data_IF_156164709418
#
_entry.id   IF_156164709418
#
_cell.length_a   1.000
_cell.length_b   1.000
_cell.length_c   1.000
_cell.angle_alpha   90.00
_cell.angle_beta   90.00
_cell.angle_gamma   90.00
#
_symmetry.space_group_name_H-M   'P 1'
#
loop_
_entity.id
_entity.type
_entity.pdbx_description
1 polymer ?
#
# COMPACT_ATOMS: atom_id res chain seq x y z
N UNK A 1 -11.47 27.69 6.27
CA UNK A 1 -10.53 26.66 6.35
C UNK A 1 -10.16 25.68 5.39
N UNK A 2 -9.64 25.89 4.86
CA UNK A 2 -8.69 24.93 3.49
C UNK A 2 -9.55 23.79 4.03
N UNK A 3 -10.36 23.12 3.27
CA UNK A 3 -10.41 21.59 3.14
C UNK A 3 -9.29 20.48 2.97
N UNK A 4 -8.86 20.35 4.42
CA UNK A 4 -7.55 19.28 3.56
C UNK A 4 -8.00 18.28 2.79
N UNK A 5 -6.61 17.83 1.73
CA UNK A 5 -7.15 16.65 1.25
C UNK A 5 -6.03 15.38 2.19
N UNK A 6 -6.73 14.25 2.85
CA UNK A 6 -5.52 13.80 3.26
C UNK A 6 -4.84 12.77 2.22
N UNK A 7 -3.76 12.56 2.26
CA UNK A 7 -2.66 12.09 0.58
C UNK A 7 -1.73 11.09 2.09
N UNK A 8 -2.45 9.80 1.53
CA UNK A 8 -1.29 8.43 2.42
C UNK A 8 -0.23 7.91 1.09
N UNK A 9 0.77 8.12 1.29
CA UNK A 9 1.80 7.12 0.64
C UNK A 9 3.42 7.36 1.58
N UNK A 10 4.53 6.30 1.32
CA UNK A 10 5.67 6.20 2.18
C UNK A 10 6.53 4.59 1.82
N UNK A 11 7.28 5.12 1.87
CA UNK A 11 9.12 4.55 1.47
C UNK A 11 8.68 2.70 1.66
N UNK A 12 7.88 2.77 2.54
CA UNK A 12 6.97 1.09 2.54
C UNK A 12 7.14 0.54 1.78
N UNK A 13 5.99 1.09 0.63
CA UNK A 13 5.80 0.80 -0.86
C UNK A 13 6.75 0.23 -1.81
N UNK A 14 7.94 0.87 -1.37
CA UNK A 14 9.06 0.35 -2.45
C UNK A 14 9.61 -0.67 -2.13
N UNK A 15 9.15 -1.47 -0.89
CA UNK A 15 9.92 -2.75 -1.18
C UNK A 15 9.00 -4.26 -1.57
N UNK A 16 8.02 -3.88 -2.02
CA UNK A 16 7.21 -4.96 -2.98
C UNK A 16 7.89 -4.42 -4.38
N UNK A 17 9.13 -5.59 -4.51
CA UNK A 17 9.65 -6.12 -5.82
C UNK A 17 9.26 -6.94 -6.72
N UNK A 18 8.92 -6.78 -7.79
CA UNK A 18 8.71 -7.64 -8.58
C UNK A 18 9.18 -7.97 -10.14
N UNK A 19 10.03 -7.43 -10.81
CA UNK A 19 11.40 -7.22 -11.25
C UNK A 19 11.02 -5.75 -11.99
N UNK A 20 12.30 -5.89 -12.35
CA UNK A 20 13.36 -5.11 -13.15
C UNK A 20 12.50 -4.05 -14.75
N UNK A 21 11.78 -5.33 -15.17
CA UNK A 21 10.83 -5.19 -16.36
C UNK A 21 8.96 -5.42 -16.20
N UNK A 22 8.56 -5.65 -15.07
CA UNK A 22 7.45 -5.80 -14.48
C UNK A 22 6.30 -4.16 -14.47
N UNK A 23 5.70 -4.33 -15.32
CA UNK A 23 4.56 -2.43 -15.22
C UNK A 23 4.43 -2.41 -13.32
N UNK A 24 4.08 -2.81 -12.61
CA UNK A 24 4.08 -3.21 -11.20
C UNK A 24 5.25 -2.68 -10.57
N UNK A 25 5.98 -2.09 -10.33
CA UNK A 25 7.63 -1.98 -9.87
C UNK A 25 7.36 -0.62 -9.14
N UNK A 26 8.60 -0.72 -7.97
CA UNK A 26 8.91 0.35 -7.12
C UNK A 26 9.07 2.05 -7.40
N UNK A 27 9.36 1.96 -8.91
CA UNK A 27 9.35 3.39 -9.93
C UNK A 27 8.13 4.27 -9.73
N UNK A 28 6.96 3.44 -9.27
CA UNK A 28 5.25 3.86 -9.16
C UNK A 28 5.47 4.55 -8.29
N UNK A 29 5.94 3.80 -6.85
CA UNK A 29 5.93 4.87 -5.67
C UNK A 29 6.83 6.00 -5.35
N UNK A 30 8.09 5.83 -6.38
CA UNK A 30 9.25 6.70 -6.28
C UNK A 30 8.77 7.93 -6.69
N UNK A 31 7.97 7.97 -8.33
CA UNK A 31 7.49 9.12 -8.71
C UNK A 31 6.30 10.06 -8.19
N UNK A 32 5.90 9.29 -7.53
CA UNK A 32 4.79 9.68 -6.24
C UNK A 32 5.12 10.52 -5.32
N UNK A 33 6.25 9.83 -4.53
CA UNK A 33 7.10 10.84 -4.17
C UNK A 33 8.13 12.12 -3.91
N UNK A 34 8.69 11.42 -5.38
CA UNK A 34 9.30 12.77 -6.25
C UNK A 34 8.20 13.66 -6.71
N UNK A 35 7.23 13.37 -7.24
CA UNK A 35 5.96 14.45 -7.49
C UNK A 35 5.65 15.40 -6.35
N UNK A 36 5.55 15.00 -4.98
CA UNK A 36 5.12 15.42 -4.00
C UNK A 36 5.86 16.44 -3.53
N UNK A 37 7.45 16.40 -3.72
CA UNK A 37 8.11 17.02 -3.18
C UNK A 37 8.27 19.00 -3.52
N UNK A 38 7.79 18.26 -5.40
CA UNK A 38 7.40 19.84 -5.82
C UNK A 38 6.40 20.22 -6.16
N UNK A 39 5.13 19.12 -5.67
CA UNK A 39 4.07 19.57 -5.56
C UNK A 39 3.77 21.07 -4.74
N UNK A 40 3.17 21.97 -6.06
CA UNK A 40 2.92 23.55 -5.52
C UNK A 40 1.84 23.67 -4.60
N UNK A 41 1.24 22.86 -4.47
CA UNK A 41 -0.04 22.58 -3.47
C UNK A 41 0.29 22.04 -2.13
N UNK A 42 1.58 21.39 -2.18
CA UNK A 42 1.56 20.52 -0.39
C UNK A 42 0.99 20.73 0.80
N UNK A 43 0.87 22.25 0.32
CA UNK A 43 0.19 22.93 1.64
C UNK A 43 -1.18 22.42 1.89
N UNK A 44 -1.71 21.74 0.68
CA UNK A 44 -3.31 21.72 0.76
C UNK A 44 -3.82 20.48 1.42
N UNK A 45 -2.32 19.40 1.22
CA UNK A 45 -2.09 17.97 1.61
C UNK A 45 -2.33 17.78 2.93
N UNK A 46 -2.76 16.82 3.88
CA UNK A 46 -2.39 16.09 5.00
C UNK A 46 -1.54 14.92 4.21
N UNK A 47 -0.18 15.23 4.51
CA UNK A 47 0.49 13.79 4.22
C UNK A 47 -0.04 12.52 5.63
N UNK A 48 -0.64 11.40 4.91
CA UNK A 48 -0.43 10.38 6.15
C UNK A 48 0.45 9.26 5.88
N UNK A 49 1.25 9.22 7.17
CA UNK A 49 2.19 7.92 7.35
C UNK A 49 1.56 6.48 6.70
N UNK A 50 1.89 5.48 6.05
CA UNK A 50 1.73 4.25 6.69
C UNK A 50 1.19 3.65 7.66
N UNK A 51 0.52 2.43 8.10
CA UNK A 51 0.25 2.02 9.15
C UNK A 51 -0.37 0.87 8.17
N UNK A 52 0.31 -0.49 9.12
CA UNK A 52 -0.11 -1.58 8.88
C UNK A 52 -1.31 -2.52 9.60
N UNK A 53 -2.17 -3.07 8.69
CA UNK A 53 -3.45 -3.47 8.64
C UNK A 53 -2.80 -4.53 10.31
N UNK A 54 -3.45 -5.28 10.89
CA UNK A 54 -3.71 -6.56 11.76
C UNK A 54 -4.49 -7.25 11.09
N UNK A 55 -3.86 -8.74 11.27
CA UNK A 55 -4.01 -10.07 10.60
C UNK A 55 -5.54 -10.25 10.51
N UNK A 56 -6.15 -9.54 11.97
CA UNK A 56 -8.04 -9.67 11.75
C UNK A 56 -8.31 -9.13 11.02
N UNK A 57 -8.07 -7.60 10.70
CA UNK A 57 -8.65 -6.97 9.71
C UNK A 57 -8.33 -7.33 8.27
N UNK A 58 -7.47 -8.32 8.11
CA UNK A 58 -7.18 -8.62 6.77
C UNK A 58 -8.19 -10.12 6.67
N UNK A 59 -8.36 -11.27 7.92
CA UNK A 59 -9.32 -11.99 8.15
C UNK A 59 -10.70 -11.59 7.62
N UNK A 60 -11.13 -10.26 7.63
CA UNK A 60 -12.40 -10.06 7.10
C UNK A 60 -12.99 -10.14 6.12
N UNK A 61 -12.11 -10.43 4.99
CA UNK A 61 -12.46 -10.28 3.43
C UNK A 61 -11.60 -11.49 2.94
N UNK A 62 -10.71 -12.24 3.79
CA UNK A 62 -9.91 -13.18 2.92
C UNK A 62 -9.90 -14.60 3.99
N UNK A 63 -9.54 -15.62 3.80
CA UNK A 63 -9.56 -16.90 4.42
C UNK A 63 -8.27 -16.88 4.74
N UNK A 64 -7.97 -17.37 6.50
CA UNK A 64 -6.76 -17.09 7.09
C UNK A 64 -6.24 -18.57 6.92
N UNK A 65 -6.28 -19.19 5.84
CA UNK A 65 -5.17 -20.49 5.44
C UNK A 65 -4.70 -19.60 4.00
N UNK A 66 -5.27 -18.63 3.06
CA UNK A 66 -4.79 -17.86 2.31
C UNK A 66 -4.00 -16.67 2.55
N UNK A 67 -4.63 -16.25 4.31
CA UNK A 67 -3.11 -15.08 4.51
C UNK A 67 -1.99 -15.99 4.68
N UNK A 68 -2.04 -17.05 5.49
CA UNK A 68 -1.21 -17.83 5.80
C UNK A 68 0.10 -18.23 4.44
N UNK A 69 -0.76 -18.58 3.85
CA UNK A 69 -0.09 -19.64 2.30
C UNK A 69 0.66 -18.30 2.31
N UNK A 70 0.25 -16.71 1.57
CA UNK A 70 0.92 -15.93 0.73
C UNK A 70 2.04 -15.24 1.95
N UNK A 71 2.03 -15.26 2.92
CA UNK A 71 3.27 -15.12 4.40
C UNK A 71 4.27 -15.90 4.08
N UNK A 72 3.87 -17.28 4.42
CA UNK A 72 4.73 -18.33 4.17
C UNK A 72 5.55 -18.35 2.74
N UNK A 73 4.33 -18.08 1.86
CA UNK A 73 5.39 -18.51 0.75
C UNK A 73 6.33 -16.47 0.56
N UNK A 74 5.89 -15.64 0.69
CA UNK A 74 6.74 -14.29 0.65
C UNK A 74 7.65 -15.16 1.79
N UNK A 75 8.00 -15.56 2.77
CA UNK A 75 8.75 -15.77 3.84
C UNK A 75 10.15 -16.85 3.34
N UNK A 76 9.71 -17.50 2.40
CA UNK A 76 10.29 -18.39 1.98
C UNK A 76 11.39 -18.13 0.03
N UNK A 77 11.15 -16.84 0.12
CA UNK A 77 11.84 -15.92 -0.92
C UNK A 77 10.95 -15.37 -1.89
N UNK A 78 9.27 -16.22 -2.34
CA UNK A 78 8.58 -15.92 -2.83
C UNK A 78 8.27 -16.35 -4.48
N UNK A 79 8.04 -15.68 -5.36
CA UNK A 79 8.06 -15.79 -6.99
C UNK A 79 6.57 -15.51 -7.46
N UNK A 80 6.09 -16.88 -7.99
CA UNK A 80 4.64 -16.73 -8.61
C UNK A 80 3.98 -17.66 -8.31
N UNK A 81 3.12 -17.27 -7.45
CA UNK A 81 2.03 -17.70 -6.73
C UNK A 81 1.31 -18.71 -7.51
N UNK A 82 1.10 -19.84 -6.88
CA UNK A 82 0.18 -20.94 -7.96
C UNK A 82 0.67 -20.78 -9.20
N UNK A 83 1.64 -20.50 -9.69
CA UNK A 83 2.27 -20.06 -10.98
C UNK A 83 1.17 -19.37 -12.05
N UNK A 84 0.80 -18.17 -11.37
CA UNK A 84 0.48 -17.10 -11.76
C UNK A 84 1.48 -16.15 -12.41
N UNK A 85 1.95 -15.94 -13.73
CA UNK A 85 2.76 -15.02 -14.18
C UNK A 85 3.05 -13.62 -14.11
N UNK A 86 1.88 -12.76 -13.89
CA UNK A 86 1.27 -12.00 -13.76
C UNK A 86 1.44 -11.39 -12.25
N UNK A 87 1.21 -11.99 -11.28
CA UNK A 87 1.63 -11.52 -9.70
C UNK A 87 3.13 -12.11 -9.33
N UNK A 88 3.50 -11.10 -8.83
CA UNK A 88 5.26 -11.91 -8.25
C UNK A 88 5.20 -11.41 -6.67
N UNK A 89 5.28 -12.31 -5.97
CA UNK A 89 5.94 -12.04 -4.94
C UNK A 89 6.70 -11.95 -4.42
N UNK A 90 7.42 -10.99 -3.56
CA UNK A 90 8.80 -11.25 -3.09
C UNK A 90 9.00 -11.55 -1.44
N UNK A 91 9.84 -11.61 -0.97
CA UNK A 91 10.42 -11.31 0.86
C UNK A 91 9.41 -10.58 1.34
N UNK A 92 9.09 -9.25 1.01
CA UNK A 92 8.77 -8.26 1.71
C UNK A 92 7.22 -7.74 1.29
N UNK A 93 6.83 -8.60 0.18
CA UNK A 93 5.34 -8.51 -0.26
C UNK A 93 4.07 -8.70 0.87
N UNK A 94 4.50 -9.80 1.72
CA UNK A 94 3.04 -9.85 2.71
C UNK A 94 3.18 -8.82 3.79
N UNK A 95 4.61 -8.04 3.64
CA UNK A 95 4.37 -7.67 4.86
C UNK A 95 3.80 -5.74 4.04
N UNK A 96 4.54 -5.44 3.24
CA UNK A 96 3.93 -4.66 2.59
C UNK A 96 2.90 -4.55 2.08
N UNK A 97 1.96 -5.25 2.14
CA UNK A 97 0.67 -5.63 1.67
C UNK A 97 0.27 -4.88 2.86
N UNK A 98 0.33 -5.70 3.67
CA UNK A 98 -0.36 -5.12 4.88
C UNK A 98 -0.73 -3.81 5.70
N UNK A 99 0.60 -2.92 4.99
CA UNK A 99 0.89 -1.70 5.04
C UNK A 99 -0.36 -0.79 4.22
N UNK A 100 -0.25 -1.73 2.93
CA UNK A 100 -0.83 -1.12 1.99
C UNK A 100 -2.38 -1.02 2.06
N UNK A 101 -2.90 -2.42 2.79
CA UNK A 101 -4.11 -2.93 3.57
C UNK A 101 -4.79 -1.51 4.54
N UNK A 102 -3.77 -1.09 5.17
CA UNK A 102 -3.54 -0.44 6.27
C UNK A 102 -3.39 0.81 6.30
N UNK A 103 -2.96 1.58 5.79
CA UNK A 103 -3.29 2.58 4.78
C UNK A 103 -4.36 3.58 4.50
N UNK A 104 -4.77 2.34 3.61
CA UNK A 104 -6.58 2.76 2.97
C UNK A 104 -7.48 2.79 4.15
N UNK A 105 -7.40 1.66 5.49
CA UNK A 105 -8.27 1.68 6.15
C UNK A 105 -7.68 3.28 6.93
N UNK A 106 -6.83 3.45 7.35
CA UNK A 106 -6.44 4.86 7.92
C UNK A 106 -6.78 5.82 7.48
N UNK A 107 -6.70 6.01 6.15
CA UNK A 107 -6.77 7.23 5.09
C UNK A 107 -8.21 7.49 5.39
N UNK A 108 -9.36 5.98 5.48
CA UNK A 108 -10.79 6.07 5.37
C UNK A 108 -11.34 6.87 6.67
N UNK A 109 -10.66 6.38 7.64
CA UNK A 109 -11.07 6.59 8.84
C UNK A 109 -10.38 8.01 9.32
N UNK A 110 -9.63 9.09 8.66
CA UNK A 110 -9.57 10.28 8.67
C UNK A 110 -10.52 10.91 8.28
N UNK A 111 -11.17 10.33 6.86
CA UNK A 111 -12.77 11.12 6.29
C UNK A 111 -13.73 10.64 7.19
N UNK A 112 -14.03 9.51 7.50
CA UNK A 112 -15.09 9.26 8.10
C UNK A 112 -14.68 10.12 9.62
N UNK A 113 -14.24 10.28 10.59
CA UNK A 113 -13.58 11.05 11.91
C UNK A 113 -13.98 12.81 10.89
N UNK A 114 -13.84 13.18 9.99
CA UNK A 114 -14.03 14.54 9.68
C UNK A 114 -12.70 15.66 9.41
N UNK A 115 -11.74 14.68 9.71
CA UNK A 115 -10.30 14.61 9.87
C UNK A 115 -10.16 15.88 8.26
N UNK A 116 -10.23 14.82 7.26
CA UNK A 116 -10.10 15.10 6.25
C UNK A 116 -11.60 15.67 5.36
N UNK A 117 -11.69 16.16 4.56
CA UNK A 117 -12.85 15.96 3.70
C UNK A 117 -12.82 15.15 2.58
N UNK A 118 -11.35 14.69 1.57
CA UNK A 118 -11.46 13.49 0.67
C UNK A 118 -9.93 13.10 1.22
N UNK A 119 -9.84 11.67 1.06
CA UNK A 119 -8.91 10.55 1.25
C UNK A 119 -8.12 10.34 -0.09
N UNK A 120 -6.65 10.36 -0.22
CA UNK A 120 -6.26 9.73 -1.13
C UNK A 120 -5.25 8.49 -0.95
N UNK A 121 -5.07 7.47 -1.30
CA UNK A 121 -3.75 6.41 -0.86
C UNK A 121 -2.84 5.96 -1.89
N UNK A 122 -2.04 6.38 -2.42
CA UNK A 122 -1.12 6.03 -3.08
C UNK A 122 -0.46 4.87 -2.60
N UNK A 123 -0.66 3.37 -2.53
CA UNK A 123 -0.47 2.53 -2.20
C UNK A 123 -0.38 1.67 -3.54
N UNK A 124 1.03 0.65 -2.76
CA UNK A 124 1.18 -0.83 -3.76
C UNK A 124 1.95 -2.13 -2.73
N UNK A 125 1.55 -3.05 -3.09
CA UNK A 125 0.83 -3.40 -4.16
C UNK A 125 -0.68 -3.32 -4.22
N UNK A 126 -1.24 -3.06 -5.47
CA UNK A 126 -2.64 -2.86 -5.56
C UNK A 126 -3.05 -4.12 -4.83
N UNK A 127 -5.15 -3.99 -5.40
CA UNK A 127 -6.01 -4.62 -4.62
C UNK A 127 -7.72 -5.05 -5.30
N UNK A 128 -7.66 -4.08 -6.01
CA UNK A 128 -8.99 -3.81 -6.67
C UNK A 128 -9.50 -5.25 -7.55
#
# INVERSE_FOLDING_TARGET
>A
MVEKVCFATGEIFKHHITSDYHPENPRRIIAIIDFLRTFKYLNMLKIIEPEKATRELIELVHDPEYVEFIKVFAEAGGGHPLGDLDTIVSKKTYEVALYAAGTVIKTLRKVILGECKVGFAAIRPPGH
#
